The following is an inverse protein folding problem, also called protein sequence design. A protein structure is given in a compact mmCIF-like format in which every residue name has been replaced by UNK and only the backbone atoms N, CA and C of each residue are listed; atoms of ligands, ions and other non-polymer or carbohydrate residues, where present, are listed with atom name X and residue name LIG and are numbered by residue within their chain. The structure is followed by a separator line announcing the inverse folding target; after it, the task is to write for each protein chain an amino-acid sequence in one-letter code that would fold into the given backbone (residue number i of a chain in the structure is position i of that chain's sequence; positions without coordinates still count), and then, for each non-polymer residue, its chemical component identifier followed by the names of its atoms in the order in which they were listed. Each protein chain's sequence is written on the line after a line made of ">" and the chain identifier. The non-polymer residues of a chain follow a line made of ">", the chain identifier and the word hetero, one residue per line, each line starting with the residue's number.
data_IF_942739774976
#
_entry.id   IF_942739774976
#
_cell.length_a   1.000
_cell.length_b   1.000
_cell.length_c   1.000
_cell.angle_alpha   90.00
_cell.angle_beta   90.00
_cell.angle_gamma   90.00
#
_symmetry.space_group_name_H-M   'P 1'
#
loop_
_entity.id
_entity.type
_entity.pdbx_description
1 polymer ?
#
# COMPACT_ATOMS: atom_id res chain seq x y z
N UNK A 1 -56.31 -2.42 -11.13
CA UNK A 1 -55.58 -2.80 -9.62
C UNK A 1 -54.88 -3.88 -9.86
N UNK A 2 -54.92 -5.33 -11.05
CA UNK A 2 -53.78 -6.11 -10.96
C UNK A 2 -52.11 -5.56 -11.47
N UNK A 3 -52.36 -4.62 -12.89
CA UNK A 3 -51.07 -4.45 -13.04
C UNK A 3 -50.07 -3.45 -12.13
N UNK A 4 -50.62 -2.37 -11.23
CA UNK A 4 -49.96 -2.05 -9.99
C UNK A 4 -49.47 -3.08 -9.18
N UNK A 5 -49.83 -4.22 -8.48
CA UNK A 5 -49.32 -5.06 -7.86
C UNK A 5 -48.22 -6.04 -8.64
N UNK A 6 -48.58 -6.17 -10.05
CA UNK A 6 -47.22 -6.92 -10.56
C UNK A 6 -46.17 -6.10 -11.02
N UNK A 7 -46.55 -4.47 -11.50
CA UNK A 7 -45.32 -3.71 -11.09
C UNK A 7 -44.75 -3.45 -9.90
N UNK A 8 -45.07 -4.10 -8.73
CA UNK A 8 -44.90 -3.35 -7.46
C UNK A 8 -44.07 -4.78 -6.91
N UNK A 9 -44.47 -5.76 -7.36
CA UNK A 9 -43.60 -6.84 -7.22
C UNK A 9 -42.11 -7.21 -8.21
N UNK A 10 -42.39 -6.94 -9.00
CA UNK A 10 -40.96 -6.97 -10.08
C UNK A 10 -40.07 -5.36 -9.24
N UNK A 11 -40.51 -4.43 -9.08
CA UNK A 11 -40.17 -3.53 -8.38
C UNK A 11 -39.09 -3.75 -6.69
N UNK A 12 -39.48 -4.47 -6.49
CA UNK A 12 -39.92 -5.25 -4.66
C UNK A 12 -38.33 -6.58 -5.08
N UNK A 13 -38.52 -6.90 -6.46
CA UNK A 13 -38.02 -8.32 -6.26
C UNK A 13 -36.40 -7.71 -6.98
N UNK A 14 -36.53 -6.59 -7.84
CA UNK A 14 -35.28 -5.49 -8.09
C UNK A 14 -34.42 -4.78 -6.78
N UNK A 15 -35.66 -4.21 -6.06
CA UNK A 15 -34.99 -3.68 -4.95
C UNK A 15 -34.01 -4.78 -4.46
N UNK A 16 -34.57 -6.21 -3.91
CA UNK A 16 -34.00 -7.48 -3.08
C UNK A 16 -32.67 -7.80 -3.46
N UNK A 17 -32.46 -7.55 -4.95
CA UNK A 17 -31.42 -8.12 -5.73
C UNK A 17 -30.55 -6.66 -5.95
N UNK A 18 -30.48 -5.75 -5.68
CA UNK A 18 -29.79 -4.33 -5.64
C UNK A 18 -29.49 -4.76 -4.23
N UNK A 19 -29.66 -4.71 -3.37
CA UNK A 19 -29.76 -4.69 -1.67
C UNK A 19 -28.77 -5.68 -1.79
N UNK A 20 -29.09 -6.91 -2.72
CA UNK A 20 -28.16 -8.10 -2.15
C UNK A 20 -27.00 -7.88 -2.80
N UNK A 21 -27.12 -7.32 -4.03
CA UNK A 21 -25.27 -6.89 -4.85
C UNK A 21 -24.76 -5.81 -3.62
N UNK A 22 -25.39 -4.71 -2.99
CA UNK A 22 -24.74 -3.55 -2.42
C UNK A 22 -24.54 -4.05 -1.08
N UNK A 23 -25.01 -5.33 -0.85
CA UNK A 23 -24.45 -5.58 1.22
C UNK A 23 -23.35 -6.11 0.64
N UNK A 24 -21.96 -5.80 1.55
CA UNK A 24 -20.79 -5.89 1.58
C UNK A 24 -20.51 -7.75 1.96
N UNK A 25 -22.00 -8.21 2.21
CA UNK A 25 -21.69 -9.52 2.60
C UNK A 25 -22.49 -10.60 1.97
N UNK A 26 -23.49 -10.68 1.07
CA UNK A 26 -24.56 -10.72 0.34
C UNK A 26 -24.29 -11.93 -1.02
N UNK A 27 -23.34 -11.27 -1.59
CA UNK A 27 -22.38 -11.63 -2.92
C UNK A 27 -22.06 -13.04 -2.26
N UNK A 28 -21.94 -13.85 -2.39
CA UNK A 28 -21.27 -15.12 -2.03
C UNK A 28 -20.64 -14.94 -0.91
N UNK A 29 -20.25 -16.14 -0.02
CA UNK A 29 -19.38 -16.61 0.79
C UNK A 29 -17.60 -16.10 0.55
N UNK A 30 -18.06 -14.70 -0.23
CA UNK A 30 -15.96 -14.39 -0.17
C UNK A 30 -15.18 -15.10 0.82
N UNK A 31 -14.72 -16.02 0.66
CA UNK A 31 -13.25 -16.32 1.98
C UNK A 31 -12.70 -15.17 2.11
N UNK A 32 -12.45 -14.87 3.17
CA UNK A 32 -11.82 -13.99 3.82
C UNK A 32 -9.97 -13.86 3.50
N UNK A 33 -9.79 -12.80 2.61
CA UNK A 33 -7.92 -12.48 2.56
C UNK A 33 -7.36 -13.23 3.84
N UNK A 34 -7.24 -13.08 4.87
CA UNK A 34 -7.21 -13.39 5.71
C UNK A 34 -7.18 -15.57 5.80
N UNK A 35 -7.75 -15.85 5.08
CA UNK A 35 -7.25 -17.51 4.61
C UNK A 35 -7.27 -17.44 3.60
N UNK A 36 -6.81 -16.61 2.68
CA UNK A 36 -6.13 -16.67 1.53
C UNK A 36 -4.49 -17.01 1.74
N UNK A 37 -3.82 -16.37 2.75
CA UNK A 37 -2.88 -15.97 2.87
C UNK A 37 -1.84 -16.98 3.54
N UNK A 38 -0.96 -17.93 2.88
CA UNK A 38 0.06 -19.00 3.82
C UNK A 38 0.67 -18.42 5.43
N UNK A 39 0.03 -19.50 6.30
CA UNK A 39 0.36 -19.45 7.46
C UNK A 39 1.74 -18.49 7.98
N UNK A 40 3.11 -18.99 7.27
CA UNK A 40 4.46 -18.59 6.94
C UNK A 40 4.44 -16.89 7.03
N UNK A 41 3.74 -16.51 5.50
CA UNK A 41 3.31 -15.14 5.54
C UNK A 41 3.25 -14.63 5.75
N UNK A 42 1.67 -14.90 6.21
CA UNK A 42 0.84 -14.28 7.40
C UNK A 42 1.42 -13.44 8.71
N UNK A 43 2.47 -14.68 9.06
CA UNK A 43 3.23 -14.45 10.46
C UNK A 43 4.33 -13.60 10.31
N UNK A 44 5.10 -13.66 8.91
CA UNK A 44 6.65 -12.53 8.64
C UNK A 44 5.03 -10.82 8.46
N UNK A 45 4.05 -10.81 7.60
CA UNK A 45 3.46 -9.66 7.54
C UNK A 45 3.22 -8.83 8.52
N UNK A 46 2.41 -9.56 9.34
CA UNK A 46 1.80 -9.61 10.62
C UNK A 46 2.88 -8.73 12.16
N UNK A 47 4.32 -9.68 11.64
CA UNK A 47 5.32 -8.90 12.78
C UNK A 47 6.14 -7.67 11.99
N UNK A 48 6.33 -7.71 10.41
CA UNK A 48 7.59 -7.30 10.40
C UNK A 48 6.40 -5.29 9.53
N UNK A 49 5.38 -5.89 8.96
CA UNK A 49 5.00 -4.51 8.38
C UNK A 49 3.55 -3.93 9.04
N UNK A 50 2.86 -5.01 10.20
CA UNK A 50 1.53 -4.56 11.01
C UNK A 50 2.08 -4.70 12.08
N UNK A 51 3.06 -4.76 12.76
CA UNK A 51 3.73 -4.92 13.93
C UNK A 51 2.79 -5.57 14.74
N UNK A 52 1.89 -6.32 14.78
CA UNK A 52 0.36 -6.83 15.56
C UNK A 52 0.63 -8.13 15.68
N UNK A 53 -0.05 -8.90 16.29
CA UNK A 53 0.33 -10.20 16.21
C UNK A 53 -1.20 -11.16 15.25
N UNK A 54 -0.89 -11.85 14.74
CA UNK A 54 -1.38 -12.41 13.31
C UNK A 54 -3.17 -12.85 13.79
N UNK A 55 -3.37 -12.77 15.13
CA UNK A 55 -4.55 -13.01 15.88
C UNK A 55 -5.49 -12.03 16.05
N UNK A 56 -4.83 -10.38 16.30
CA UNK A 56 -5.30 -9.39 16.48
C UNK A 56 -5.86 -8.20 14.97
N UNK A 57 -5.15 -8.93 13.68
CA UNK A 57 -5.59 -7.97 13.03
C UNK A 57 -6.64 -8.36 12.11
N UNK A 58 -7.46 -7.34 12.13
CA UNK A 58 -9.05 -7.41 11.63
C UNK A 58 -8.82 -7.82 9.69
N UNK A 59 -9.94 -8.44 9.12
CA UNK A 59 -9.90 -8.56 7.66
C UNK A 59 -9.90 -7.78 7.30
N UNK A 60 -10.55 -6.28 7.36
CA UNK A 60 -10.42 -5.04 7.01
C UNK A 60 -8.66 -4.27 6.62
N UNK A 61 -8.19 -4.82 7.88
CA UNK A 61 -6.54 -4.39 7.35
C UNK A 61 -6.21 -5.33 6.51
N UNK A 62 -6.05 -6.96 6.51
CA UNK A 62 -5.73 -7.64 5.33
C UNK A 62 -5.99 -7.12 4.26
N UNK A 63 -7.36 -6.56 4.14
CA UNK A 63 -7.85 -5.68 2.23
C UNK A 63 -7.22 -4.59 2.41
N UNK A 64 -6.84 -4.12 3.46
CA UNK A 64 -6.57 -2.30 3.24
C UNK A 64 -5.16 -2.50 2.73
N UNK A 65 -3.95 -3.35 3.96
CA UNK A 65 -2.77 -3.67 3.16
C UNK A 65 -2.68 -4.23 1.59
N UNK A 66 -3.35 -5.18 1.20
CA UNK A 66 -3.31 -5.86 -0.21
C UNK A 66 -3.78 -4.58 -1.14
N UNK A 67 -4.66 -4.34 -0.84
CA UNK A 67 -5.15 -2.80 -1.90
C UNK A 67 -4.23 -1.63 -1.86
N UNK A 68 -3.65 -1.49 -1.18
CA UNK A 68 -1.88 -0.64 -0.98
C UNK A 68 -1.39 -1.43 -2.05
N UNK A 69 -1.22 -2.01 -2.50
CA UNK A 69 -0.44 -2.75 -3.69
C UNK A 69 -0.89 -2.22 -5.28
N UNK A 70 -2.17 -2.12 -5.02
CA UNK A 70 -2.85 -1.06 -6.15
C UNK A 70 -2.29 -0.17 -6.50
N UNK A 71 -2.08 0.56 -5.82
CA UNK A 71 -1.47 2.11 -5.93
C UNK A 71 -0.23 1.90 -6.34
N UNK A 72 0.07 2.59 -7.67
CA UNK A 72 1.93 2.39 -7.98
C UNK A 72 2.60 3.16 -7.41
N UNK A 73 3.41 2.55 -6.92
CA UNK A 73 4.54 2.99 -5.92
C UNK A 73 5.55 3.72 -7.35
N UNK A 74 4.83 4.96 -7.66
CA UNK A 74 6.03 6.07 -8.45
C UNK A 74 6.79 6.35 -7.73
N UNK A 75 7.72 5.89 -7.13
CA UNK A 75 8.70 6.51 -7.09
C UNK A 75 9.70 6.45 -7.98
N UNK A 76 10.17 8.01 -7.86
CA UNK A 76 10.50 8.19 -9.13
C UNK A 76 12.00 8.44 -8.86
N UNK A 77 12.81 7.29 -9.02
CA UNK A 77 14.25 6.68 -9.26
C UNK A 77 14.81 8.25 -9.98
N UNK A 78 14.50 8.63 -10.93
CA UNK A 78 15.15 9.70 -11.76
C UNK A 78 14.96 10.72 -10.76
N UNK A 79 14.31 11.28 -10.18
CA UNK A 79 14.33 12.52 -8.98
C UNK A 79 15.06 12.21 -7.82
N UNK A 80 15.12 10.81 -7.42
CA UNK A 80 16.40 9.76 -6.33
C UNK A 80 17.78 10.57 -6.90
N UNK A 81 18.38 10.10 -8.34
CA UNK A 81 19.18 10.09 -8.92
C UNK A 81 19.72 11.82 -8.79
N UNK A 82 18.83 12.28 -9.51
CA UNK A 82 19.41 13.68 -9.44
C UNK A 82 19.43 14.48 -8.07
N UNK A 83 18.44 14.06 -7.14
CA UNK A 83 19.19 14.04 -5.56
C UNK A 83 20.33 13.67 -5.55
N UNK A 84 20.52 12.41 -5.10
CA UNK A 84 21.61 12.07 -5.11
C UNK A 84 22.76 12.71 -5.61
N UNK A 85 23.40 12.97 -7.16
CA UNK A 85 23.84 13.58 -7.59
C UNK A 85 24.44 14.90 -7.06
N UNK A 86 23.50 15.86 -6.46
CA UNK A 86 23.51 17.20 -6.14
C UNK A 86 23.77 17.13 -4.68
N UNK A 87 23.79 15.99 -3.67
CA UNK A 87 24.78 15.62 -2.53
C UNK A 87 25.73 15.51 -3.18
N UNK A 88 26.32 15.07 -3.94
CA UNK A 88 28.13 14.77 -4.11
C UNK A 88 28.69 15.76 -3.32
N UNK A 89 29.31 15.10 -2.02
CA UNK A 89 30.28 16.32 -1.51
C UNK A 89 31.62 16.36 -1.89
N UNK A 90 31.70 18.01 -2.19
CA UNK A 90 33.14 17.91 -2.59
C UNK A 90 34.53 17.77 -1.64
N UNK A 91 34.89 16.21 -2.09
CA UNK A 91 36.12 15.83 -1.63
C UNK A 91 37.01 16.62 -1.87
N UNK A 92 37.39 17.48 -2.32
CA UNK A 92 38.49 18.02 -2.76
C UNK A 92 39.44 18.67 -1.44
N UNK A 93 40.45 18.24 -0.77
CA UNK A 93 41.11 18.40 0.16
C UNK A 93 42.10 19.72 -0.21
N UNK A 94 42.14 20.81 0.03
CA UNK A 94 42.98 21.88 0.40
C UNK A 94 44.67 21.42 -0.09
N UNK A 95 45.44 21.16 -0.69
CA UNK A 95 46.53 20.54 -0.60
C UNK A 95 47.58 21.53 -0.23
N UNK A 96 48.22 21.29 0.86
CA UNK A 96 49.17 22.50 1.88
C UNK A 96 49.75 23.50 0.92
N UNK A 97 50.02 24.60 1.25
CA UNK A 97 50.76 25.75 0.42
C UNK A 97 52.47 25.14 1.40
N UNK A 98 52.85 25.14 -0.12
CA UNK A 98 54.41 24.80 0.43
C UNK A 98 54.65 26.51 0.71
N UNK A 99 55.13 26.51 1.56
CA UNK A 99 55.96 27.96 2.11
C UNK A 99 57.43 27.83 1.57
N UNK A 100 57.87 28.44 0.69
CA UNK A 100 59.41 28.55 0.61
C UNK A 100 60.33 29.30 0.84
N UNK A 101 60.99 28.07 1.63
CA UNK A 101 62.12 28.13 2.48
C UNK A 101 62.82 29.21 1.67
N UNK A 102 63.33 30.16 2.17
CA UNK A 102 64.05 31.36 1.91
C UNK A 102 65.04 31.46 2.18
N UNK A 103 66.82 30.88 2.14
CA UNK A 103 67.94 30.57 2.98
C UNK A 103 68.36 32.23 2.93
N UNK A 104 68.61 32.20 4.53
CA UNK A 104 69.47 33.49 4.87
C UNK A 104 70.69 32.96 5.11
N UNK A 105 71.67 33.15 4.32
CA UNK A 105 73.22 33.64 4.75
C UNK A 105 73.94 33.37 3.38
#
# INVERSE_FOLDING_TARGET
>A
MQDRRDFMQKYEAYLAAVNALQMPYSGSFAMPVAACIESQTKRMIARDELNTAPNMILEQQWVAYFMQAKVPSLVNYAALDVAMKRLEMKTIWPEPEKQDDEPSS
#
